data_IF_970692269693
#
_entry.id   IF_970692269693
#
_cell.length_a   1.000
_cell.length_b   1.000
_cell.length_c   1.000
_cell.angle_alpha   90.00
_cell.angle_beta   90.00
_cell.angle_gamma   90.00
#
_symmetry.space_group_name_H-M   'P 1'
#
loop_
_entity.id
_entity.type
_entity.pdbx_description
1 polymer ?
#
# COMPACT_ATOMS: atom_id res chain seq x y z
N UNK A 1 -27.37 17.93 7.76
CA UNK A 1 -26.47 17.39 6.69
C UNK A 1 -27.20 16.33 6.31
N UNK A 2 -27.23 15.54 5.04
CA UNK A 2 -28.21 14.69 4.09
C UNK A 2 -26.96 13.21 4.33
N UNK A 3 -27.83 12.19 4.82
CA UNK A 3 -26.85 10.97 5.12
C UNK A 3 -26.01 10.81 3.53
N UNK A 4 -26.06 11.27 2.53
CA UNK A 4 -25.09 11.08 1.41
C UNK A 4 -23.63 11.79 2.02
N UNK A 5 -23.84 13.36 2.85
CA UNK A 5 -22.60 13.55 2.71
C UNK A 5 -21.80 13.31 3.81
N UNK A 6 -22.21 12.67 5.37
CA UNK A 6 -21.99 11.45 6.38
C UNK A 6 -21.50 10.54 5.63
N UNK A 7 -21.87 9.44 4.61
CA UNK A 7 -21.17 8.37 4.45
C UNK A 7 -19.92 9.11 3.51
N UNK A 8 -19.86 10.10 2.54
CA UNK A 8 -18.68 10.59 1.50
C UNK A 8 -17.23 10.69 2.54
N UNK A 9 -17.90 11.81 4.24
CA UNK A 9 -17.22 12.10 4.83
C UNK A 9 -16.69 10.98 5.86
N UNK A 10 -17.11 9.83 6.25
CA UNK A 10 -16.50 8.54 6.28
C UNK A 10 -15.38 7.57 5.75
N UNK A 11 -16.14 7.47 4.54
CA UNK A 11 -15.08 7.32 3.70
C UNK A 11 -13.71 7.31 3.40
N UNK A 12 -13.80 9.05 3.20
CA UNK A 12 -12.78 9.82 3.29
C UNK A 12 -11.24 9.58 4.63
N UNK A 13 -12.49 9.85 5.51
CA UNK A 13 -11.81 9.62 6.85
C UNK A 13 -10.58 8.04 6.60
N UNK A 14 -11.22 6.86 6.61
CA UNK A 14 -10.98 5.58 6.22
C UNK A 14 -9.32 5.23 5.41
N UNK A 15 -10.00 6.09 4.15
CA UNK A 15 -9.15 5.88 3.18
C UNK A 15 -7.80 6.81 4.03
N UNK A 16 -7.72 7.80 4.56
CA UNK A 16 -6.83 8.79 4.95
C UNK A 16 -6.19 8.12 6.11
N UNK A 17 -6.65 7.26 6.68
CA UNK A 17 -6.22 6.46 7.73
C UNK A 17 -5.58 5.31 7.59
N UNK A 18 -5.69 4.40 6.44
CA UNK A 18 -5.37 3.35 5.83
C UNK A 18 -4.41 3.84 4.73
N UNK A 19 -3.97 5.15 4.45
CA UNK A 19 -3.28 5.53 3.61
C UNK A 19 -1.93 5.65 4.05
N UNK A 20 -1.23 6.07 5.70
CA UNK A 20 -0.90 6.28 6.01
C UNK A 20 0.43 4.74 6.48
N UNK A 21 1.35 4.68 5.57
CA UNK A 21 2.58 3.77 6.11
C UNK A 21 2.60 3.70 7.07
N UNK A 22 2.22 3.00 8.03
CA UNK A 22 2.69 2.53 9.42
C UNK A 22 3.83 1.85 9.39
N UNK A 23 4.59 1.30 10.48
CA UNK A 23 5.86 0.09 10.76
C UNK A 23 5.54 -1.22 10.16
N UNK A 24 4.27 -1.26 10.63
CA UNK A 24 3.34 -2.82 9.91
C UNK A 24 3.44 -2.48 7.85
N UNK A 25 3.50 -1.89 7.75
CA UNK A 25 3.87 -1.76 5.78
C UNK A 25 5.09 -2.22 5.41
N UNK A 26 5.94 -1.90 6.38
CA UNK A 26 6.90 -1.56 5.57
C UNK A 26 7.84 -2.93 6.01
N UNK A 27 7.44 -3.37 7.57
CA UNK A 27 7.61 -5.26 7.56
C UNK A 27 7.11 -6.13 6.60
N UNK A 28 5.95 -5.89 6.41
CA UNK A 28 4.78 -6.96 5.33
C UNK A 28 5.65 -6.85 4.54
N UNK A 29 5.64 -5.91 3.58
CA UNK A 29 6.42 -5.33 2.31
C UNK A 29 7.50 -5.84 1.97
N UNK A 30 9.00 -6.17 3.21
CA UNK A 30 9.49 -6.63 3.39
C UNK A 30 9.85 -8.48 3.45
N UNK A 31 8.45 -8.55 4.13
CA UNK A 31 8.62 -9.89 4.04
C UNK A 31 7.99 -10.70 2.85
N UNK A 32 6.99 -10.10 2.09
CA UNK A 32 6.40 -10.29 1.18
C UNK A 32 7.54 -10.10 0.11
N UNK A 33 8.40 -9.59 -0.46
CA UNK A 33 9.94 -9.58 -1.08
C UNK A 33 10.63 -11.18 -0.71
N UNK A 34 11.21 -11.25 0.53
CA UNK A 34 11.32 -11.93 1.00
C UNK A 34 11.05 -13.51 0.35
N UNK A 35 9.61 -13.83 0.83
CA UNK A 35 9.07 -15.11 0.24
C UNK A 35 9.03 -14.84 -1.27
N UNK A 36 8.83 -13.58 -1.77
CA UNK A 36 8.93 -14.12 -3.27
C UNK A 36 10.53 -14.49 -4.10
N UNK A 37 11.29 -13.90 -3.04
CA UNK A 37 12.70 -14.18 -3.73
C UNK A 37 12.78 -15.72 -3.26
N UNK A 38 12.13 -16.08 -2.03
CA UNK A 38 12.58 -17.39 -2.15
C UNK A 38 11.35 -18.38 -3.11
N UNK A 39 10.39 -17.80 -3.28
CA UNK A 39 9.69 -18.80 -4.03
C UNK A 39 10.26 -18.77 -5.66
N UNK A 40 10.75 -18.02 -5.82
CA UNK A 40 11.56 -17.46 -7.47
C UNK A 40 12.72 -18.79 -7.00
N UNK A 41 13.35 -18.77 -6.29
CA UNK A 41 14.71 -19.72 -6.21
C UNK A 41 14.06 -21.34 -6.09
N UNK A 42 12.81 -21.14 -5.56
CA UNK A 42 12.22 -22.46 -5.13
C UNK A 42 11.66 -22.93 -7.03
N UNK A 43 11.53 -21.91 -7.57
CA UNK A 43 10.66 -21.94 -8.98
C UNK A 43 9.63 -22.62 -8.86
N UNK A 44 8.81 -21.91 -7.95
CA UNK A 44 7.15 -22.37 -7.63
C UNK A 44 6.31 -20.98 -7.33
N UNK A 45 5.67 -20.94 -8.64
CA UNK A 45 4.89 -19.60 -8.72
C UNK A 45 3.82 -19.91 -7.82
N UNK A 46 3.49 -20.65 -6.88
CA UNK A 46 2.36 -20.68 -6.02
C UNK A 46 2.89 -19.65 -4.90
N UNK A 47 4.18 -20.28 -4.70
CA UNK A 47 5.01 -18.98 -3.29
C UNK A 47 4.89 -17.73 -3.97
N UNK A 48 5.04 -17.42 -5.02
CA UNK A 48 5.43 -16.06 -5.67
C UNK A 48 3.79 -15.29 -5.68
N UNK A 49 3.30 -16.22 -6.00
CA UNK A 49 1.32 -15.63 -5.90
C UNK A 49 1.12 -15.31 -4.56
N UNK A 50 1.36 -16.28 -3.51
CA UNK A 50 1.52 -15.93 -2.07
C UNK A 50 2.02 -14.97 -1.83
N UNK A 51 2.94 -14.32 -2.07
CA UNK A 51 3.81 -13.25 -1.83
C UNK A 51 2.63 -12.32 -2.21
N UNK A 52 2.25 -12.28 -3.19
CA UNK A 52 1.27 -11.06 -3.33
C UNK A 52 0.06 -10.59 -2.44
N UNK A 53 -0.60 -11.54 -2.17
CA UNK A 53 -1.34 -11.62 -1.07
C UNK A 53 -1.21 -10.83 0.23
N UNK A 54 -0.25 -10.92 0.90
CA UNK A 54 0.99 -10.60 1.96
C UNK A 54 0.76 -8.93 1.70
N UNK A 55 1.18 -8.56 0.57
CA UNK A 55 1.65 -7.21 0.64
C UNK A 55 0.68 -6.30 0.91
N UNK A 56 0.69 -5.35 1.65
CA UNK A 56 -0.36 -4.68 2.14
C UNK A 56 -0.55 -3.07 1.44
N UNK A 57 -0.53 -3.45 0.04
CA UNK A 57 -0.49 -2.02 -0.98
C UNK A 57 -1.23 -1.15 -1.18
N UNK A 58 -2.74 -2.30 -0.30
CA UNK A 58 -4.06 -1.56 -0.62
C UNK A 58 -4.46 -0.24 0.02
N UNK A 59 -3.84 0.20 1.06
CA UNK A 59 -3.35 1.23 1.57
C UNK A 59 -3.10 2.59 1.04
N UNK A 60 -1.99 3.03 0.68
CA UNK A 60 -0.88 3.93 -0.33
C UNK A 60 -1.80 3.99 -1.83
N UNK A 61 -2.12 2.98 -2.33
CA UNK A 61 -2.73 3.24 -3.76
C UNK A 61 -4.15 3.88 -3.41
N UNK A 62 -4.68 3.26 -2.53
CA UNK A 62 -6.24 4.23 -2.42
C UNK A 62 -6.13 5.74 -2.15
N UNK A 63 -4.60 5.90 -1.01
CA UNK A 63 -4.47 7.14 -0.54
C UNK A 63 -4.14 8.19 -1.49
N UNK A 64 -3.35 7.38 -2.76
CA UNK A 64 -3.02 7.84 -3.88
C UNK A 64 -4.36 8.46 -4.92
N UNK A 65 -4.84 7.37 -5.23
CA UNK A 65 -6.54 7.80 -5.91
C UNK A 65 -7.27 9.00 -5.30
N UNK A 66 -7.25 8.87 -3.96
CA UNK A 66 -8.07 9.62 -3.01
C UNK A 66 -7.74 11.24 -3.13
N UNK A 67 -5.96 11.38 -2.83
CA UNK A 67 -5.23 12.88 -3.21
C UNK A 67 -5.38 13.42 -4.31
N UNK A 68 -5.17 12.44 -5.28
CA UNK A 68 -5.69 12.94 -7.28
C UNK A 68 -7.02 13.22 -7.13
N UNK A 69 -7.92 12.22 -7.08
CA UNK A 69 -9.51 13.16 -6.98
C UNK A 69 -9.97 13.74 -6.34
N UNK A 70 -9.26 14.10 -4.89
CA UNK A 70 -9.60 15.23 -4.24
C UNK A 70 -8.84 16.84 -4.22
N UNK A 71 -8.10 16.76 -5.08
CA UNK A 71 -6.95 17.73 -5.49
C UNK A 71 -6.00 18.04 -4.44
N UNK A 72 -5.50 17.29 -3.28
CA UNK A 72 -5.06 17.16 -1.85
C UNK A 72 -3.61 16.65 -2.63
N UNK A 73 -2.55 17.50 -3.06
CA UNK A 73 -1.69 17.16 -3.44
C UNK A 73 -0.60 16.64 -2.38
N UNK A 74 -0.49 17.12 -0.82
CA UNK A 74 0.14 16.34 -0.06
C UNK A 74 -0.43 15.15 0.70
N UNK A 75 -1.27 14.56 0.30
CA UNK A 75 -2.04 13.29 0.40
C UNK A 75 -1.29 12.25 -0.45
N UNK A 76 -1.22 13.10 -1.92
CA UNK A 76 -0.83 12.28 -3.02
C UNK A 76 0.37 12.02 -3.20
N UNK A 77 0.93 12.74 -2.85
CA UNK A 77 2.72 12.68 -2.44
C UNK A 77 3.31 12.23 -1.32
N UNK A 78 2.67 11.96 -0.33
CA UNK A 78 3.10 11.06 1.09
C UNK A 78 2.50 9.62 0.75
N UNK A 79 1.48 9.95 -0.11
CA UNK A 79 0.98 8.12 -0.38
C UNK A 79 2.36 7.26 -1.76
N UNK A 80 2.55 8.33 -2.94
CA UNK A 80 3.15 8.14 -3.87
C UNK A 80 4.93 7.68 -2.88
N UNK A 81 4.82 8.21 -2.00
CA UNK A 81 6.13 8.39 -1.46
C UNK A 81 6.52 6.76 -0.72
N UNK A 82 5.67 6.80 -0.20
CA UNK A 82 5.52 5.69 0.62
C UNK A 82 5.29 4.68 -0.15
N UNK A 83 4.74 4.26 -1.30
CA UNK A 83 4.78 3.18 -2.41
C UNK A 83 6.39 3.44 -2.79
N UNK A 84 7.35 4.55 -3.45
CA UNK A 84 8.64 4.22 -4.30
C UNK A 84 9.03 3.72 -3.08
N UNK A 85 9.17 4.97 -1.62
CA UNK A 85 10.17 3.50 -0.78
C UNK A 85 9.73 2.27 -0.41
N UNK A 86 8.93 1.30 -0.24
CA UNK A 86 8.83 0.55 0.05
C UNK A 86 9.03 -0.32 -1.33
N UNK A 87 9.25 -0.29 -2.82
CA UNK A 87 10.06 -0.80 -3.43
C UNK A 87 11.27 -0.54 -3.55
N UNK A 88 11.54 0.50 -3.23
CA UNK A 88 13.06 0.93 -3.26
C UNK A 88 13.63 0.13 -2.46
N UNK A 89 13.08 0.13 -1.27
CA UNK A 89 13.42 -1.00 -0.45
C UNK A 89 13.63 -2.71 -0.26
N UNK A 90 12.58 -2.75 -1.13
CA UNK A 90 12.43 -4.39 -1.62
C UNK A 90 13.95 -4.38 -2.64
N UNK A 91 13.75 -3.57 -3.53
CA UNK A 91 14.80 -3.77 -4.35
C UNK A 91 16.37 -3.65 -3.84
N UNK A 92 16.52 -3.00 -3.03
CA UNK A 92 17.98 -3.19 -2.25
C UNK A 92 17.87 -4.18 -1.37
N UNK A 93 16.75 -5.28 -0.69
CA UNK A 93 16.91 -6.35 -0.25
C UNK A 93 16.78 -7.59 -1.08
N UNK A 94 16.36 -7.42 -1.72
CA UNK A 94 15.79 -9.03 -2.81
C UNK A 94 17.11 -9.28 -3.91
#
# INVERSE_FOLDING_TARGET
MTAAEAARRDAVVRITDAAHPGQHYYVLTVLSALIAAFGLLANSTAVVIGAMIVAPLMGPIMGLALGLASGNRKLAESSLLAEALGAGLCLLIA
#
